data_IF_321915571512
#
_entry.id   IF_321915571512
#
_cell.length_a   1.000
_cell.length_b   1.000
_cell.length_c   1.000
_cell.angle_alpha   90.00
_cell.angle_beta   90.00
_cell.angle_gamma   90.00
#
_symmetry.space_group_name_H-M   'P 1'
#
loop_
_entity.id
_entity.type
_entity.pdbx_description
1 polymer ?
#
# COMPACT_ATOMS: atom_id res chain seq x y z
N UNK A 1 15.46 15.01 20.32
CA UNK A 1 15.58 13.66 20.17
C UNK A 1 16.94 13.56 20.30
N UNK A 2 17.34 12.37 21.17
CA UNK A 2 18.18 11.79 20.61
C UNK A 2 18.56 11.11 19.28
N UNK A 3 19.51 11.87 18.87
CA UNK A 3 20.46 11.30 17.22
C UNK A 3 20.22 9.87 17.23
N UNK A 4 19.64 9.87 16.40
CA UNK A 4 19.65 8.51 15.11
C UNK A 4 20.64 7.98 15.15
N UNK A 5 21.07 6.65 14.78
CA UNK A 5 22.60 6.06 14.34
C UNK A 5 23.12 7.12 12.99
N UNK A 6 23.98 8.01 13.06
CA UNK A 6 24.89 8.77 12.21
C UNK A 6 24.69 8.05 10.61
N UNK A 7 25.28 6.76 10.88
CA UNK A 7 25.58 6.05 9.86
C UNK A 7 24.35 5.89 8.99
N UNK A 8 23.24 5.33 9.03
CA UNK A 8 21.73 5.27 8.55
C UNK A 8 21.59 6.60 7.92
N UNK A 9 21.66 7.58 8.55
CA UNK A 9 21.69 8.90 7.76
C UNK A 9 22.41 9.41 6.57
N UNK A 10 23.38 9.10 7.02
CA UNK A 10 24.37 9.17 5.61
C UNK A 10 24.10 8.22 4.54
N UNK A 11 23.69 6.68 4.76
CA UNK A 11 23.56 6.07 3.79
C UNK A 11 22.45 6.54 3.17
N UNK A 12 21.06 7.26 3.62
CA UNK A 12 19.94 7.92 3.11
C UNK A 12 20.64 8.97 2.21
N UNK A 13 21.50 9.96 2.26
CA UNK A 13 22.04 11.37 1.81
C UNK A 13 22.52 10.61 0.39
N UNK A 14 23.52 9.76 0.55
CA UNK A 14 24.14 9.42 -0.48
C UNK A 14 23.25 8.74 -1.80
N UNK A 15 22.24 7.93 -1.12
CA UNK A 15 21.91 6.83 -1.54
C UNK A 15 20.07 6.72 -1.90
N UNK A 16 19.51 7.73 -1.68
CA UNK A 16 18.29 7.41 -1.89
C UNK A 16 17.82 9.26 -2.52
N UNK A 17 17.02 9.00 -3.52
CA UNK A 17 16.55 10.28 -3.95
C UNK A 17 15.62 10.89 -2.65
N UNK A 18 16.07 12.56 -2.43
CA UNK A 18 15.79 13.50 -1.32
C UNK A 18 14.18 13.78 -1.53
N UNK A 19 12.87 12.87 -1.89
CA UNK A 19 11.63 12.80 -1.96
C UNK A 19 10.86 12.98 -1.52
N UNK A 20 11.37 12.98 -0.25
CA UNK A 20 10.54 12.88 1.11
C UNK A 20 11.54 14.22 1.66
N UNK A 21 10.71 15.18 2.86
CA UNK A 21 11.45 15.17 4.36
C UNK A 21 11.04 14.61 4.91
N UNK A 22 12.15 14.08 6.08
CA UNK A 22 12.79 13.16 7.13
C UNK A 22 12.81 13.70 8.04
N UNK A 23 12.41 12.90 9.20
CA UNK A 23 12.59 13.18 10.45
C UNK A 23 13.56 12.40 10.84
N UNK A 24 14.96 12.74 11.81
CA UNK A 24 16.10 11.95 12.47
C UNK A 24 15.72 10.83 13.28
N UNK A 25 14.98 10.23 12.64
CA UNK A 25 14.55 8.69 13.65
C UNK A 25 14.53 7.99 13.01
N UNK A 26 15.00 6.34 13.33
CA UNK A 26 15.14 5.24 13.29
C UNK A 26 14.35 4.19 12.95
N UNK A 27 13.45 4.12 12.97
CA UNK A 27 12.05 3.03 13.27
C UNK A 27 12.88 1.28 12.80
N UNK A 28 13.28 0.48 14.16
CA UNK A 28 13.79 -0.77 13.33
C UNK A 28 12.85 -1.55 14.26
N UNK A 29 12.01 -1.53 14.62
CA UNK A 29 10.62 -2.66 15.73
C UNK A 29 9.06 -2.14 15.71
N UNK A 30 8.17 -2.83 14.99
CA UNK A 30 6.96 -2.58 15.07
C UNK A 30 6.29 -3.74 15.78
N UNK A 31 4.91 -3.52 16.77
CA UNK A 31 3.99 -4.47 17.31
C UNK A 31 2.32 -3.61 17.75
N UNK A 32 1.87 -4.10 17.21
CA UNK A 32 0.66 -3.55 17.81
C UNK A 32 0.20 -2.17 16.96
N UNK A 33 0.17 -1.36 18.30
CA UNK A 33 0.33 0.35 17.39
C UNK A 33 1.71 0.97 18.29
N UNK A 34 2.29 0.01 18.68
CA UNK A 34 3.85 0.47 18.97
C UNK A 34 4.92 0.53 18.26
N UNK A 35 5.81 1.39 18.23
CA UNK A 35 6.76 1.30 17.42
C UNK A 35 8.29 1.50 17.92
N UNK A 36 9.53 1.26 17.74
CA UNK A 36 10.75 1.43 18.42
C UNK A 36 11.96 1.88 17.73
N UNK A 37 12.81 2.81 18.07
CA UNK A 37 14.23 3.11 17.48
C UNK A 37 14.74 2.73 17.47
N UNK A 38 16.12 2.77 17.10
CA UNK A 38 17.46 1.97 17.12
C UNK A 38 18.26 2.43 18.32
N UNK A 39 17.62 3.26 19.19
CA UNK A 39 18.42 3.73 20.65
C UNK A 39 17.34 2.87 21.66
N UNK A 40 16.50 2.28 20.94
CA UNK A 40 15.20 1.62 22.04
C UNK A 40 13.95 2.12 22.39
N UNK A 41 14.37 3.53 22.57
CA UNK A 41 13.12 4.52 22.74
C UNK A 41 11.59 3.76 22.53
N UNK A 42 10.24 3.96 23.00
CA UNK A 42 9.21 3.41 22.38
C UNK A 42 8.55 4.32 22.19
N UNK A 43 7.31 4.49 20.84
CA UNK A 43 6.89 5.42 20.57
C UNK A 43 5.09 4.60 20.29
N UNK A 44 4.19 5.39 20.86
CA UNK A 44 2.92 4.99 20.72
C UNK A 44 3.03 5.63 19.44
N UNK A 45 2.33 4.71 17.94
CA UNK A 45 2.10 5.18 16.27
C UNK A 45 1.00 5.78 16.23
N UNK A 46 0.24 7.37 16.62
CA UNK A 46 -0.69 8.05 15.85
C UNK A 46 -0.58 7.98 14.25
N UNK A 47 0.42 8.00 13.64
CA UNK A 47 0.49 8.01 11.88
C UNK A 47 0.72 6.61 11.65
N UNK A 48 -0.07 5.74 11.14
CA UNK A 48 0.34 3.65 10.89
C UNK A 48 0.54 3.81 9.36
N UNK A 49 1.39 4.84 8.85
CA UNK A 49 1.70 5.26 7.73
C UNK A 49 0.81 5.44 6.51
N UNK A 50 0.01 6.85 6.58
CA UNK A 50 -0.99 6.49 6.03
C UNK A 50 -2.10 6.35 5.85
N UNK A 51 -2.64 5.08 6.73
CA UNK A 51 -3.73 4.17 6.78
C UNK A 51 -3.18 3.21 6.42
N UNK A 52 -2.11 2.32 6.01
CA UNK A 52 -1.60 1.22 5.72
C UNK A 52 -1.11 -0.05 6.68
N UNK A 53 -0.89 0.43 8.33
CA UNK A 53 -0.76 -0.81 9.33
C UNK A 53 -2.17 -0.35 9.94
N UNK A 54 -3.57 -0.28 9.61
CA UNK A 54 -5.09 0.25 10.05
C UNK A 54 -5.14 -1.26 11.61
N UNK A 55 -3.99 -2.57 11.06
CA UNK A 55 -4.26 -3.66 11.50
C UNK A 55 -3.55 -3.85 12.53
N UNK A 56 -2.61 -2.50 13.06
CA UNK A 56 -1.49 -2.69 14.15
C UNK A 56 0.00 -2.84 13.35
N UNK A 57 1.05 -2.75 13.88
CA UNK A 57 2.54 -3.56 13.20
C UNK A 57 2.46 -4.75 13.13
N UNK A 58 3.24 -5.76 12.40
CA UNK A 58 3.24 -7.45 12.51
C UNK A 58 2.62 -7.73 13.43
N UNK A 59 0.87 -7.84 12.73
CA UNK A 59 0.08 -9.07 13.03
C UNK A 59 0.23 -10.05 12.81
N UNK A 60 0.47 -11.13 14.01
CA UNK A 60 1.01 -12.55 13.82
C UNK A 60 0.01 -13.18 12.83
N UNK A 61 -1.52 -13.03 12.59
CA UNK A 61 -2.22 -13.71 11.44
C UNK A 61 -1.70 -13.04 10.23
N UNK A 62 -1.31 -12.16 9.63
CA UNK A 62 -0.80 -11.49 8.59
C UNK A 62 0.66 -12.07 8.38
N UNK A 63 1.53 -12.17 9.45
CA UNK A 63 2.98 -12.78 9.08
C UNK A 63 3.15 -13.69 8.87
N UNK A 64 2.18 -14.68 9.62
CA UNK A 64 1.99 -16.30 9.31
C UNK A 64 1.88 -16.77 8.10
N UNK A 65 0.31 -16.03 7.73
CA UNK A 65 -0.02 -16.47 6.56
C UNK A 65 0.90 -15.75 4.99
N UNK A 66 1.63 -14.86 5.55
CA UNK A 66 2.78 -14.36 4.60
C UNK A 66 3.42 -15.39 4.37
N UNK A 67 4.20 -15.68 5.59
CA UNK A 67 5.39 -16.56 5.57
C UNK A 67 5.10 -18.17 5.33
N UNK A 68 3.86 -18.87 5.00
CA UNK A 68 3.17 -19.95 4.65
C UNK A 68 3.65 -20.13 3.21
N UNK A 69 2.46 -18.53 2.56
CA UNK A 69 1.73 -18.33 1.20
C UNK A 69 3.76 -18.09 0.47
N UNK A 70 4.54 -17.37 0.86
CA UNK A 70 6.15 -17.07 0.25
C UNK A 70 6.95 -18.40 0.24
N UNK A 71 6.80 -18.96 1.58
CA UNK A 71 7.29 -20.43 1.29
C UNK A 71 6.91 -21.59 0.39
N UNK A 72 5.72 -21.22 -0.16
CA UNK A 72 4.88 -22.21 -1.54
C UNK A 72 4.98 -21.45 -3.14
N UNK A 73 4.35 -20.49 -2.80
CA UNK A 73 4.73 -19.73 -3.92
C UNK A 73 4.39 -17.84 -4.05
N UNK A 74 5.80 -17.45 -4.61
CA UNK A 74 5.49 -15.94 -4.51
C UNK A 74 4.73 -15.01 -5.49
N UNK A 75 4.93 -15.55 -6.89
CA UNK A 75 4.47 -15.04 -8.20
C UNK A 75 4.24 -16.27 -9.46
N UNK A 76 3.11 -15.48 -10.39
CA UNK A 76 2.52 -16.28 -11.24
C UNK A 76 2.30 -15.19 -12.10
N UNK A 77 2.44 -15.31 -13.58
CA UNK A 77 1.22 -14.44 -14.44
C UNK A 77 -0.27 -14.67 -14.43
N UNK A 78 -0.71 -13.66 -14.97
CA UNK A 78 -1.98 -13.33 -14.52
C UNK A 78 -3.28 -14.53 -15.74
N UNK A 79 -1.56 -15.02 -16.63
CA UNK A 79 -2.46 -16.07 -17.59
C UNK A 79 -2.94 -17.40 -16.45
N UNK A 80 -2.63 -17.40 -15.33
CA UNK A 80 -3.02 -18.45 -14.26
C UNK A 80 -3.35 -18.54 -13.20
N UNK A 81 -4.58 -19.18 -13.12
CA UNK A 81 -4.88 -19.10 -12.08
C UNK A 81 -4.18 -19.40 -10.33
N UNK A 82 -4.74 -18.40 -9.69
CA UNK A 82 -4.40 -19.04 -7.52
C UNK A 82 -5.11 -19.07 -7.33
N UNK A 83 -5.60 -20.25 -5.95
CA UNK A 83 -6.72 -20.04 -5.39
C UNK A 83 -6.67 -18.49 -4.37
N UNK A 84 -5.68 -18.41 -3.87
CA UNK A 84 -5.49 -17.17 -3.07
C UNK A 84 -6.13 -15.77 -3.82
N UNK A 85 -6.19 -15.27 -4.80
CA UNK A 85 -6.70 -14.53 -5.59
C UNK A 85 -8.31 -14.59 -5.85
N UNK A 86 -8.72 -15.76 -6.06
CA UNK A 86 -10.03 -16.01 -6.28
C UNK A 86 -10.83 -16.10 -5.36
N UNK A 87 -9.91 -16.42 -3.98
CA UNK A 87 -11.05 -16.39 -2.55
C UNK A 87 -10.74 -14.60 -2.09
N UNK A 88 -10.10 -14.53 -2.46
CA UNK A 88 -9.66 -12.78 -2.32
C UNK A 88 -10.41 -11.73 -3.02
N UNK A 89 -11.39 -12.15 -4.02
CA UNK A 89 -12.06 -11.72 -4.96
C UNK A 89 -13.67 -11.52 -4.46
N UNK A 90 -13.79 -13.15 -4.16
CA UNK A 90 -15.13 -13.61 -3.54
C UNK A 90 -15.17 -12.64 -2.28
N UNK A 91 -14.00 -12.72 -1.00
CA UNK A 91 -13.73 -11.96 -0.09
C UNK A 91 -14.60 -10.48 -0.33
N UNK A 92 -14.34 -10.14 -1.19
CA UNK A 92 -14.16 -8.42 -1.50
C UNK A 92 -15.44 -8.09 -1.77
N UNK A 93 -15.93 -9.14 -3.00
CA UNK A 93 -17.27 -8.68 -3.76
C UNK A 93 -18.52 -9.06 -2.84
N UNK A 94 -18.34 -9.89 -2.22
CA UNK A 94 -19.36 -10.55 -1.63
C UNK A 94 -19.99 -9.40 0.01
N UNK A 95 -18.83 -8.82 0.35
CA UNK A 95 -18.87 -7.93 1.48
C UNK A 95 -19.33 -6.33 1.16
N UNK A 96 -19.02 -5.85 -0.19
CA UNK A 96 -19.20 -4.89 -0.69
C UNK A 96 -21.08 -4.86 -0.51
N UNK A 97 -21.36 -5.70 -1.25
CA UNK A 97 -22.98 -5.85 -1.87
C UNK A 97 -23.05 -5.10 -2.68
N UNK A 98 -22.49 -4.52 -3.81
CA UNK A 98 -22.56 -3.99 -4.62
C UNK A 98 -22.09 -4.95 -6.09
N UNK A 99 -22.31 -6.10 -6.24
CA UNK A 99 -21.40 -6.92 -7.13
C UNK A 99 -20.20 -6.59 -8.00
N UNK A 100 -20.45 -7.27 -8.97
CA UNK A 100 -18.94 -7.10 -9.76
C UNK A 100 -18.05 -8.09 -9.55
N UNK A 101 -17.08 -7.35 -10.16
CA UNK A 101 -15.37 -7.93 -9.86
C UNK A 101 -14.18 -7.40 -9.12
N UNK A 102 -13.09 -7.89 -8.89
CA UNK A 102 -12.18 -7.30 -8.55
C UNK A 102 -11.33 -7.17 -9.50
N UNK A 103 -10.34 -6.10 -9.15
CA UNK A 103 -9.29 -5.73 -10.25
C UNK A 103 -8.52 -5.59 -9.28
N UNK A 104 -7.07 -6.53 -9.44
CA UNK A 104 -5.53 -6.51 -8.35
C UNK A 104 -4.68 -5.22 -9.05
N UNK A 105 -4.00 -4.69 -8.52
CA UNK A 105 -2.73 -4.26 -8.52
C UNK A 105 -2.01 -3.86 -7.06
N UNK A 106 -1.12 -3.15 -7.50
CA UNK A 106 0.06 -3.11 -6.08
C UNK A 106 -0.05 -1.66 -5.40
N UNK A 107 -0.33 -0.57 -6.05
CA UNK A 107 -0.86 0.90 -5.35
C UNK A 107 -1.68 1.37 -5.90
N UNK A 108 -2.73 2.44 -4.78
CA UNK A 108 -3.59 3.03 -5.11
C UNK A 108 -3.37 3.49 -6.52
N UNK A 109 -2.25 4.21 -6.49
CA UNK A 109 -1.81 4.87 -7.91
C UNK A 109 -2.21 4.23 -9.41
N UNK A 110 -1.73 3.03 -9.35
CA UNK A 110 -2.48 1.51 -10.20
C UNK A 110 -4.02 1.64 -10.15
N UNK A 111 -4.44 1.29 -8.86
CA UNK A 111 -6.06 1.23 -8.88
C UNK A 111 -6.67 2.64 -9.34
N UNK A 112 -6.68 3.81 -9.43
CA UNK A 112 -6.78 4.91 -10.04
C UNK A 112 -6.72 4.97 -11.53
N UNK A 113 -5.66 4.84 -11.90
CA UNK A 113 -5.48 4.21 -13.61
C UNK A 113 -6.44 3.62 -13.75
N UNK A 114 -6.32 2.04 -13.11
CA UNK A 114 -7.34 1.41 -13.64
C UNK A 114 -8.98 1.59 -13.53
N UNK A 115 -9.11 2.26 -12.74
CA UNK A 115 -10.91 3.34 -12.53
C UNK A 115 -10.93 4.31 -13.38
N UNK A 116 -9.87 4.96 -14.08
CA UNK A 116 -10.01 5.77 -14.71
C UNK A 116 -10.14 4.97 -16.08
N UNK A 117 -9.42 4.06 -16.54
CA UNK A 117 -9.13 3.34 -17.88
C UNK A 117 -10.53 2.87 -18.11
N UNK A 118 -10.98 2.16 -17.04
CA UNK A 118 -12.62 1.16 -17.30
C UNK A 118 -13.54 2.24 -17.26
N UNK A 119 -13.72 3.47 -16.65
CA UNK A 119 -14.58 4.65 -16.93
C UNK A 119 -14.69 5.11 -18.38
N UNK A 120 -13.64 5.57 -18.63
CA UNK A 120 -13.34 5.57 -20.37
C UNK A 120 -13.80 4.71 -21.23
N UNK A 121 -13.54 3.34 -20.90
CA UNK A 121 -13.69 2.51 -21.84
C UNK A 121 -15.07 1.90 -21.90
N UNK A 122 -16.02 2.31 -20.74
CA UNK A 122 -17.35 2.16 -20.39
C UNK A 122 -18.12 3.08 -20.93
N UNK A 123 -17.67 4.27 -21.04
CA UNK A 123 -18.10 5.45 -21.64
C UNK A 123 -17.95 6.07 -23.19
N UNK A 124 -16.90 5.28 -23.63
CA UNK A 124 -16.29 5.59 -24.45
C UNK A 124 -17.38 6.07 -26.20
N UNK A 125 -18.27 4.52 -26.26
CA UNK A 125 -19.54 4.85 -27.19
C UNK A 125 -20.31 5.34 -27.09
N UNK A 126 -20.26 6.22 -25.80
CA UNK A 126 -21.33 7.62 -25.74
C UNK A 126 -20.59 9.06 -25.76
N UNK A 127 -19.21 8.60 -26.31
CA UNK A 127 -18.28 10.31 -26.10
C UNK A 127 -17.86 10.34 -24.86
N UNK A 128 -18.23 9.71 -23.76
CA UNK A 128 -18.17 9.88 -22.31
C UNK A 128 -16.45 9.96 -21.97
N UNK A 129 -15.64 10.87 -21.43
CA UNK A 129 -14.09 10.14 -21.43
C UNK A 129 -13.95 11.24 -20.33
N UNK A 130 -14.53 12.37 -19.94
CA UNK A 130 -13.82 13.61 -18.94
C UNK A 130 -14.11 12.64 -17.36
N UNK A 131 -13.38 13.28 -16.96
CA UNK A 131 -12.80 12.84 -15.43
C UNK A 131 -13.17 13.80 -14.40
N UNK A 132 -13.77 13.96 -13.40
CA UNK A 132 -14.72 15.54 -12.57
C UNK A 132 -13.49 14.87 -10.76
N UNK A 133 -12.34 15.63 -10.54
CA UNK A 133 -12.02 15.38 -9.67
C UNK A 133 -12.52 16.94 -8.42
N UNK A 134 -11.73 16.65 -7.43
CA UNK A 134 -11.98 17.86 -6.14
C UNK A 134 -10.77 18.81 -6.03
N UNK A 135 -11.06 19.72 -5.87
CA UNK A 135 -9.83 20.69 -5.26
C UNK A 135 -8.93 19.89 -4.27
N UNK A 136 -8.05 19.91 -4.08
CA UNK A 136 -7.06 19.76 -2.55
C UNK A 136 -6.93 17.55 -3.22
N UNK A 137 -7.70 17.10 -3.94
CA UNK A 137 -7.34 15.54 -3.72
C UNK A 137 -6.38 15.09 -4.33
N UNK A 138 -6.06 14.18 -3.61
CA UNK A 138 -5.07 13.29 -3.53
C UNK A 138 -4.96 11.38 -4.23
N UNK A 139 -4.66 11.52 -5.33
CA UNK A 139 -4.88 10.20 -6.17
C UNK A 139 -3.71 9.31 -6.38
N UNK A 140 -2.32 9.96 -6.01
CA UNK A 140 -1.12 9.23 -6.97
C UNK A 140 -0.08 10.19 -6.95
N UNK A 141 0.77 9.62 -7.32
CA UNK A 141 1.83 10.65 -7.97
C UNK A 141 2.07 10.07 -9.48
N UNK A 142 1.22 9.16 -10.15
CA UNK A 142 1.13 9.16 -11.43
C UNK A 142 1.03 10.26 -12.71
N UNK A 143 1.17 10.41 -13.70
CA UNK A 143 0.58 11.48 -14.79
C UNK A 143 -1.06 11.71 -14.43
N UNK A 144 -1.48 10.68 -14.09
CA UNK A 144 -2.65 10.35 -14.34
C UNK A 144 -3.85 10.31 -13.23
N UNK A 145 -3.24 9.98 -12.42
CA UNK A 145 -3.76 10.00 -11.03
C UNK A 145 -3.10 11.01 -10.08
#
# INVERSE_FOLDING_TARGET
>A
MPPMNAATGELYRQHVVPNYNRYPVCIVRGDGSRVWDDTGREYLDFFPGWGCAIVGHCPHRVVDAVRDQVGRLIHVPNSWHTEAQGLLAEALTTRTGWGGQAFFCNSGAEAIEGAIKMARLWGHSAGKFRVVSMLNSFHGRTLGA
#
